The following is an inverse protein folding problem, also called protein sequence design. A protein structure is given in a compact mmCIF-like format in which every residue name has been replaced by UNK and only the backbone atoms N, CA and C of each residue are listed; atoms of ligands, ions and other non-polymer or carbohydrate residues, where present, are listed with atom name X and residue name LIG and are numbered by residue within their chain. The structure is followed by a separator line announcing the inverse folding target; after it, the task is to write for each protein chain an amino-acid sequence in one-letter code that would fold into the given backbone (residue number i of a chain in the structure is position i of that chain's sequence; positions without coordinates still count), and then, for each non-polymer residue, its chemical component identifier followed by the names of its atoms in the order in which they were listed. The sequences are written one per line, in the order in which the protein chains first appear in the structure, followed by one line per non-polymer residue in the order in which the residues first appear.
data_IF_144083595663
#
_entry.id   IF_144083595663
#
_cell.length_a   1.000
_cell.length_b   1.000
_cell.length_c   1.000
_cell.angle_alpha   90.00
_cell.angle_beta   90.00
_cell.angle_gamma   90.00
#
_symmetry.space_group_name_H-M   'P 1'
#
loop_
_entity.id
_entity.type
_entity.pdbx_description
1 polymer ?
#
# COMPACT_ATOMS: atom_id res chain seq x y z
N UNK A 1 12.65 -9.40 -20.17
CA UNK A 1 12.60 -8.53 -19.19
C UNK A 1 11.41 -8.66 -18.19
N UNK A 2 11.61 -8.31 -17.31
CA UNK A 2 10.15 -8.15 -16.06
C UNK A 2 9.43 -7.09 -16.29
N UNK A 3 7.93 -7.64 -16.65
CA UNK A 3 7.12 -6.70 -16.92
C UNK A 3 6.52 -5.79 -15.76
N UNK A 4 7.12 -5.59 -14.42
CA UNK A 4 6.91 -4.66 -13.21
C UNK A 4 8.22 -3.83 -12.85
N UNK A 5 8.05 -2.09 -12.98
CA UNK A 5 8.61 -1.77 -12.70
C UNK A 5 9.50 -2.10 -11.58
N UNK A 6 11.23 -1.99 -11.44
CA UNK A 6 11.62 -2.33 -10.36
C UNK A 6 11.06 -1.12 -9.22
N UNK A 7 9.86 -1.10 -7.93
CA UNK A 7 10.21 -0.16 -7.00
C UNK A 7 11.77 -0.03 -6.42
N UNK A 8 12.35 0.79 -7.08
CA UNK A 8 13.94 1.05 -6.46
C UNK A 8 13.84 1.25 -5.13
N UNK A 9 12.67 2.18 -4.78
CA UNK A 9 12.88 2.72 -2.89
C UNK A 9 12.41 1.72 -2.33
N UNK A 10 11.05 0.67 -2.64
CA UNK A 10 10.58 -0.28 -1.65
C UNK A 10 11.83 -1.57 -1.60
N UNK A 11 12.45 -1.56 -2.52
CA UNK A 11 13.44 -2.50 -2.26
C UNK A 11 14.59 -1.98 -1.41
N UNK A 12 15.00 -0.55 -0.86
CA UNK A 12 15.93 0.16 -0.33
C UNK A 12 14.86 0.34 1.30
N UNK A 13 13.40 0.46 1.15
CA UNK A 13 12.97 0.76 2.60
C UNK A 13 13.23 -1.08 3.50
N UNK A 14 13.49 -2.08 2.61
CA UNK A 14 13.88 -3.37 2.80
C UNK A 14 15.36 -3.58 3.53
N UNK A 15 16.23 -3.00 2.71
CA UNK A 15 17.22 -3.41 2.54
C UNK A 15 18.41 -2.03 3.80
N UNK A 16 18.19 -1.23 3.75
CA UNK A 16 18.31 0.07 4.24
C UNK A 16 18.11 0.49 5.22
N UNK A 17 16.51 0.54 5.66
CA UNK A 17 16.22 0.76 7.17
C UNK A 17 15.92 -0.46 7.78
N UNK A 18 16.61 -0.30 8.96
CA UNK A 18 16.93 -1.41 9.95
C UNK A 18 15.05 -1.94 10.22
N UNK A 19 15.39 -3.03 10.86
CA UNK A 19 13.99 -3.64 11.03
C UNK A 19 13.65 -3.18 12.64
N UNK A 20 14.45 -2.31 13.40
CA UNK A 20 14.09 -1.62 14.79
C UNK A 20 13.87 -0.50 14.52
N UNK A 21 13.99 0.29 13.34
CA UNK A 21 13.66 1.53 12.93
C UNK A 21 12.12 2.12 12.63
N UNK A 22 11.22 2.99 13.09
CA UNK A 22 10.36 3.15 13.19
C UNK A 22 9.25 3.28 11.85
N UNK A 23 10.54 3.33 10.90
CA UNK A 23 10.24 3.88 9.53
C UNK A 23 9.82 2.42 8.70
N UNK A 24 10.53 1.36 9.08
CA UNK A 24 10.51 0.26 8.53
C UNK A 24 8.55 -0.68 8.54
N UNK A 25 8.57 -0.81 10.11
CA UNK A 25 7.10 -0.54 10.82
C UNK A 25 6.35 0.03 10.16
N UNK A 26 6.36 1.48 10.35
CA UNK A 26 5.62 2.35 8.95
C UNK A 26 5.15 1.92 7.43
N UNK A 27 6.28 1.31 6.94
CA UNK A 27 6.26 0.64 5.78
C UNK A 27 5.29 -0.77 5.23
N UNK A 28 5.55 -1.39 6.88
CA UNK A 28 5.07 -2.68 6.58
C UNK A 28 3.96 -2.13 6.90
N UNK A 29 3.55 -1.67 7.53
CA UNK A 29 2.07 -1.15 8.15
C UNK A 29 1.04 -0.77 6.55
N UNK A 30 1.11 0.35 5.83
CA UNK A 30 0.81 0.53 4.73
C UNK A 30 0.83 -0.72 3.99
N UNK A 31 1.96 -1.40 3.56
CA UNK A 31 1.87 -2.93 3.12
C UNK A 31 0.50 -3.56 3.13
N UNK A 32 0.66 -4.09 4.59
CA UNK A 32 -0.30 -4.76 4.94
C UNK A 32 -2.05 -4.44 5.13
N UNK A 33 -1.58 -3.06 5.60
CA UNK A 33 -3.40 -2.58 6.34
C UNK A 33 -3.75 -2.24 4.72
N UNK A 34 -3.37 -1.57 3.59
CA UNK A 34 -3.98 -1.78 2.43
C UNK A 34 -4.09 -2.63 1.89
N UNK A 35 -3.86 -3.99 1.68
CA UNK A 35 -3.92 -4.78 0.97
C UNK A 35 -4.67 -6.14 1.89
N UNK A 36 -4.51 -5.92 3.19
CA UNK A 36 -5.48 -6.41 4.19
C UNK A 36 -7.12 -5.81 3.46
N UNK A 37 -7.23 -4.29 3.33
CA UNK A 37 -8.13 -3.64 3.02
C UNK A 37 -9.00 -4.43 1.81
N UNK A 38 -8.69 -4.72 0.72
CA UNK A 38 -8.58 -4.67 -0.57
C UNK A 38 -8.71 -6.40 -0.46
N UNK A 39 -8.39 -7.13 0.39
CA UNK A 39 -8.61 -9.13 0.71
C UNK A 39 -9.90 -8.81 1.28
N UNK A 40 -10.40 -7.85 1.71
CA UNK A 40 -11.74 -7.30 3.00
C UNK A 40 -13.12 -7.36 1.57
N UNK A 41 -12.46 -6.20 1.01
CA UNK A 41 -13.52 -6.18 -0.06
C UNK A 41 -13.15 -7.32 -1.28
N UNK A 42 -12.70 -7.93 -1.37
CA UNK A 42 -12.33 -8.99 -2.70
C UNK A 42 -13.31 -10.17 -2.10
N UNK A 43 -13.29 -10.57 -0.51
CA UNK A 43 -13.81 -11.38 0.55
C UNK A 43 -15.69 -11.09 0.54
N UNK A 44 -16.17 -9.77 0.06
CA UNK A 44 -17.15 -9.45 0.43
C UNK A 44 -18.14 -9.13 -1.43
N UNK A 45 -17.49 -9.79 -2.02
CA UNK A 45 -17.78 -9.26 -3.73
C UNK A 45 -18.27 -11.16 -3.93
N UNK A 46 -19.20 -10.74 -4.23
CA UNK A 46 -19.95 -12.51 -4.64
C UNK A 46 -20.08 -13.13 -5.85
N UNK A 47 -19.01 -12.54 -6.59
CA UNK A 47 -18.35 -12.97 -8.30
C UNK A 47 -17.51 -13.73 -8.37
N UNK A 48 -16.45 -13.57 -6.94
CA UNK A 48 -15.29 -14.17 -6.69
C UNK A 48 -15.49 -15.62 -6.44
N UNK A 49 -14.32 -16.72 -6.83
CA UNK A 49 -14.47 -17.92 -6.67
C UNK A 49 -14.14 -18.40 -5.27
N UNK A 50 -14.77 -19.58 -4.88
CA UNK A 50 -14.75 -19.87 -3.80
C UNK A 50 -13.46 -20.56 -3.33
N UNK A 51 -12.45 -21.00 -3.73
CA UNK A 51 -11.32 -21.00 -3.60
C UNK A 51 -10.37 -19.64 -3.26
N UNK A 52 -10.32 -18.35 -4.32
CA UNK A 52 -10.31 -17.42 -3.76
C UNK A 52 -10.70 -16.67 -2.26
N UNK A 53 -11.93 -16.51 -2.33
CA UNK A 53 -12.77 -16.22 -1.02
C UNK A 53 -11.94 -17.32 -0.05
N UNK A 54 -11.54 -18.35 -0.09
CA UNK A 54 -11.20 -19.15 0.86
C UNK A 54 -9.50 -18.96 0.94
N UNK A 55 -9.16 -18.48 0.21
CA UNK A 55 -7.47 -18.11 0.22
C UNK A 55 -7.97 -16.53 1.22
N UNK A 56 -8.33 -15.72 1.01
CA UNK A 56 -8.55 -14.04 0.84
C UNK A 56 -8.82 -14.18 2.97
N UNK A 57 -9.66 -15.44 2.76
CA UNK A 57 -10.49 -15.51 4.61
C UNK A 57 -8.77 -16.04 5.51
N UNK A 58 -7.85 -17.12 5.04
CA UNK A 58 -7.03 -17.31 5.71
C UNK A 58 -6.48 -16.10 5.71
N UNK A 59 -6.17 -15.30 4.64
CA UNK A 59 -5.15 -14.30 5.08
C UNK A 59 -5.31 -12.73 5.94
N UNK A 60 -6.91 -12.66 5.74
CA UNK A 60 -7.51 -11.77 6.24
C UNK A 60 -7.25 -11.72 8.01
N UNK A 61 -7.01 -13.30 8.47
CA UNK A 61 -6.74 -13.97 9.99
C UNK A 61 -5.53 -13.15 10.17
N UNK A 62 -4.83 -13.83 9.09
CA UNK A 62 -2.89 -13.43 9.42
C UNK A 62 -2.59 -12.20 9.56
N UNK A 63 -2.84 -11.09 8.59
CA UNK A 63 -2.75 -10.23 8.36
C UNK A 63 -3.30 -9.13 10.02
N UNK A 64 -4.51 -9.78 10.19
CA UNK A 64 -4.51 -8.62 11.89
C UNK A 64 -3.91 -9.03 12.68
N UNK A 65 -3.10 -10.11 12.80
CA UNK A 65 -1.57 -9.75 13.63
C UNK A 65 -0.80 -9.13 12.95
N UNK A 66 -0.27 -9.37 11.49
CA UNK A 66 0.81 -8.25 11.07
C UNK A 66 0.36 -7.20 11.55
N UNK A 67 -0.46 -6.23 11.16
CA UNK A 67 -1.22 -5.26 11.24
C UNK A 67 -0.97 -4.98 12.81
N UNK A 68 -1.39 -5.56 13.80
CA UNK A 68 -1.40 -5.25 14.95
C UNK A 68 0.26 -4.76 15.91
N UNK A 69 0.88 -6.27 15.49
CA UNK A 69 2.16 -5.90 15.87
C UNK A 69 2.87 -4.83 15.19
N UNK A 70 3.00 -4.71 14.28
CA UNK A 70 3.61 -3.45 13.04
C UNK A 70 3.07 -1.73 13.92
N UNK A 71 1.82 -1.99 14.53
CA UNK A 71 1.29 -0.74 15.00
C UNK A 71 2.04 -0.36 16.26
N UNK A 72 2.06 -1.35 17.13
CA UNK A 72 2.86 -1.72 18.24
C UNK A 72 4.17 -1.24 18.26
N UNK A 73 4.92 -1.34 17.23
CA UNK A 73 6.20 -1.32 16.83
C UNK A 73 6.42 0.18 16.39
N UNK A 74 5.27 0.82 15.82
CA UNK A 74 5.45 1.96 15.52
C UNK A 74 5.59 2.99 16.32
N UNK A 75 4.26 2.20 17.49
CA UNK A 75 3.81 3.47 18.49
C UNK A 75 5.20 3.11 19.48
N UNK A 76 5.59 2.20 19.84
CA UNK A 76 7.32 1.92 20.38
C UNK A 76 8.27 2.60 19.83
N UNK A 77 8.38 2.79 18.56
CA UNK A 77 9.69 3.37 18.01
C UNK A 77 9.41 4.49 17.82
N UNK A 78 8.31 5.20 17.81
CA UNK A 78 8.25 6.92 17.74
C UNK A 78 8.32 7.49 19.19
N UNK A 79 8.46 6.68 19.86
CA UNK A 79 8.50 7.39 21.11
C UNK A 79 10.08 7.48 21.49
N UNK A 80 10.85 6.85 20.99
CA UNK A 80 11.90 7.37 21.34
C UNK A 80 13.05 8.30 19.87
N UNK A 81 12.08 8.55 19.01
CA UNK A 81 12.71 9.39 17.72
C UNK A 81 12.74 10.78 17.85
N UNK A 82 14.13 11.11 17.67
CA UNK A 82 14.57 12.54 17.39
C UNK A 82 13.12 13.13 16.99
N UNK A 83 12.93 14.80 17.53
CA UNK A 83 11.84 15.26 16.99
C UNK A 83 13.11 16.05 15.69
N UNK A 84 13.75 15.99 15.21
CA UNK A 84 14.42 16.54 13.57
C UNK A 84 14.17 15.50 12.77
N UNK A 85 13.62 14.24 13.18
CA UNK A 85 13.96 13.45 12.06
C UNK A 85 12.43 12.79 11.39
N UNK A 86 11.72 13.69 12.30
CA UNK A 86 10.18 13.74 12.01
C UNK A 86 9.77 14.09 10.52
N UNK A 87 9.94 15.15 10.03
CA UNK A 87 10.08 15.50 8.82
C UNK A 87 10.79 14.87 7.54
N UNK A 88 11.61 14.41 8.12
CA UNK A 88 12.21 13.47 7.09
C UNK A 88 11.42 12.31 7.35
N UNK A 89 11.45 11.59 7.88
CA UNK A 89 10.49 10.22 7.95
C UNK A 89 9.18 10.78 6.99
N UNK A 90 8.61 11.77 7.55
CA UNK A 90 7.45 12.30 6.80
C UNK A 90 7.13 12.00 5.46
N UNK A 91 8.84 13.09 4.93
CA UNK A 91 8.53 13.25 3.51
C UNK A 91 8.93 11.76 3.23
N UNK A 92 10.19 10.75 3.22
CA UNK A 92 10.27 9.35 2.89
C UNK A 92 8.82 8.95 3.05
N UNK A 93 7.73 8.56 4.13
CA UNK A 93 7.11 7.80 4.13
C UNK A 93 5.97 8.84 2.97
N UNK A 94 6.17 9.82 2.80
CA UNK A 94 5.26 10.57 1.68
C UNK A 94 5.15 9.65 0.44
N UNK A 95 6.49 9.96 0.05
CA UNK A 95 7.24 8.89 -0.99
C UNK A 95 6.97 7.84 -1.22
N UNK A 96 6.82 6.54 -0.65
CA UNK A 96 7.30 5.37 -0.27
C UNK A 96 5.36 5.22 -0.31
N UNK A 97 4.47 5.85 0.16
CA UNK A 97 3.22 5.80 -0.19
C UNK A 97 2.60 5.80 -1.47
N UNK A 98 3.31 6.76 -2.20
CA UNK A 98 2.40 7.21 -3.50
C UNK A 98 2.93 6.32 -4.11
N UNK A 99 4.34 5.82 -3.87
CA UNK A 99 4.90 4.56 -4.65
C UNK A 99 4.10 3.23 -4.72
N UNK A 100 3.38 3.00 -3.64
CA UNK A 100 3.07 2.08 -3.40
C UNK A 100 1.67 1.92 -3.82
N UNK A 101 1.26 3.07 -3.58
CA UNK A 101 -0.07 3.32 -4.50
C UNK A 101 -0.74 3.35 -5.93
N UNK A 102 0.91 3.62 -6.60
CA UNK A 102 1.02 3.68 -8.03
C UNK A 102 1.35 2.21 -8.35
N UNK A 103 2.04 1.45 -7.81
CA UNK A 103 2.26 0.03 -7.88
C UNK A 103 1.27 -0.91 -7.82
N UNK A 104 0.27 -0.40 -7.18
CA UNK A 104 -0.56 -1.25 -6.64
C UNK A 104 -1.91 -1.46 -7.00
N UNK A 105 -2.27 -0.43 -7.60
CA UNK A 105 -3.42 -0.03 -8.03
C UNK A 105 -3.63 0.66 -9.38
N UNK A 106 -2.19 0.64 -9.98
CA UNK A 106 -2.07 1.47 -11.58
C UNK A 106 -1.15 0.29 -12.36
N UNK A 107 -2.06 -0.68 -13.04
CA UNK A 107 -0.67 -1.76 -13.59
C UNK A 107 -0.65 -0.77 -14.89
N UNK A 108 0.77 -1.24 -15.33
CA UNK A 108 1.53 -0.89 -16.60
C UNK A 108 0.85 -1.38 -17.68
N UNK A 109 0.75 -0.29 -18.86
CA UNK A 109 0.61 -0.70 -20.43
C UNK A 109 0.51 -2.18 -21.10
N UNK A 110 1.67 -2.80 -20.47
CA UNK A 110 2.14 -3.95 -21.10
C UNK A 110 1.02 -5.04 -20.22
N UNK A 111 0.48 -4.71 -19.19
CA UNK A 111 -0.42 -5.70 -18.61
C UNK A 111 -1.37 -5.49 -19.26
N UNK A 112 -2.61 -4.28 -19.54
CA UNK A 112 -3.39 -4.41 -20.79
C UNK A 112 -3.21 -4.56 -22.44
N UNK A 113 -2.19 -4.25 -22.35
CA UNK A 113 -1.69 -4.98 -24.06
C UNK A 113 -1.49 -6.66 -23.73
N UNK A 114 -1.04 -7.76 -22.82
CA UNK A 114 -1.29 -8.97 -22.39
C UNK A 114 -3.13 -9.28 -22.65
N UNK A 115 -3.67 -8.30 -21.37
CA UNK A 115 -5.14 -8.72 -21.73
C UNK A 115 -6.25 -8.56 -22.69
N UNK A 116 -5.11 -8.34 -23.98
CA UNK A 116 -6.09 -8.27 -25.09
C UNK A 116 -6.42 -6.85 -25.47
N UNK A 117 -5.87 -5.52 -24.22
CA UNK A 117 -6.94 -4.32 -24.76
C UNK A 117 -5.48 -3.49 -25.18
N UNK A 118 -5.53 -3.18 -26.57
CA UNK A 118 -4.71 -2.40 -27.30
C UNK A 118 -5.72 -1.70 -27.85
N UNK A 119 -4.38 -0.35 -28.13
CA UNK A 119 -3.53 -0.03 -27.47
C UNK A 119 -3.41 0.24 -25.47
N UNK A 120 -2.63 -0.63 -25.16
CA UNK A 120 -2.66 -0.51 -24.13
C UNK A 120 -2.27 0.98 -23.26
N UNK A 121 -1.31 2.09 -23.56
CA UNK A 121 -1.57 3.20 -23.62
C UNK A 121 -3.19 4.06 -23.12
N UNK A 122 -3.77 3.73 -24.05
CA UNK A 122 -5.45 4.06 -23.98
C UNK A 122 -5.54 3.50 -22.38
N UNK A 123 -5.88 2.46 -22.59
CA UNK A 123 -6.30 1.79 -20.83
C UNK A 123 -5.63 2.54 -20.25
N UNK A 124 -4.44 2.13 -19.99
CA UNK A 124 -3.61 3.14 -19.02
C UNK A 124 -4.06 4.42 -18.39
N UNK A 125 -3.99 5.45 -19.61
CA UNK A 125 -4.50 6.52 -19.39
C UNK A 125 -5.96 7.19 -19.03
N UNK A 126 -7.32 6.58 -19.63
CA UNK A 126 -8.36 5.95 -18.58
C UNK A 126 -8.45 5.40 -17.36
N UNK A 127 -7.21 4.53 -17.00
CA UNK A 127 -7.41 3.87 -15.74
C UNK A 127 -6.97 5.25 -14.63
N UNK A 128 -6.10 6.07 -15.19
CA UNK A 128 -4.93 7.18 -14.41
C UNK A 128 -6.46 8.11 -14.47
N UNK A 129 -7.21 8.55 -15.10
CA UNK A 129 -7.91 9.42 -15.44
C UNK A 129 -9.37 8.85 -14.53
N UNK A 130 -9.66 7.57 -14.07
CA UNK A 130 -11.04 6.93 -13.44
C UNK A 130 -11.47 7.67 -12.31
N UNK A 131 -12.32 8.82 -12.13
CA UNK A 131 -12.62 9.20 -10.70
C UNK A 131 -13.15 8.08 -10.11
N UNK A 132 -13.80 7.01 -10.48
CA UNK A 132 -14.59 5.66 -9.54
C UNK A 132 -12.99 4.89 -9.09
N UNK A 133 -12.19 4.88 -9.67
CA UNK A 133 -10.80 4.36 -9.49
C UNK A 133 -10.20 4.92 -8.03
N UNK A 134 -10.29 6.38 -8.90
CA UNK A 134 -9.54 6.80 -7.20
C UNK A 134 -10.50 7.27 -6.32
N UNK A 135 -11.93 7.02 -5.97
CA UNK A 135 -12.48 7.03 -4.84
C UNK A 135 -12.16 5.63 -4.08
N UNK A 136 -12.43 4.42 -5.09
CA UNK A 136 -12.01 3.40 -4.32
C UNK A 136 -10.88 3.35 -3.83
N UNK A 137 -9.13 3.91 -4.17
CA UNK A 137 -8.37 4.08 -3.77
C UNK A 137 -8.15 5.11 -2.57
N UNK A 138 -9.04 5.78 -2.49
CA UNK A 138 -9.69 6.78 -1.22
C UNK A 138 -10.35 5.91 -0.15
N UNK A 139 -11.11 5.45 -0.30
CA UNK A 139 -11.85 4.45 0.57
C UNK A 139 -10.83 3.08 1.03
N UNK A 140 -9.89 2.27 0.13
CA UNK A 140 -8.87 1.26 0.73
C UNK A 140 -7.89 2.16 1.78
N UNK A 141 -7.65 3.56 1.36
CA UNK A 141 -6.10 4.14 1.68
C UNK A 141 -6.73 4.44 3.38
N UNK A 142 -7.52 5.15 3.38
CA UNK A 142 -8.31 6.45 4.63
C UNK A 142 -7.87 5.34 6.29
N UNK A 143 -8.48 3.86 6.17
CA UNK A 143 -8.17 3.91 7.72
C UNK A 143 -6.42 3.76 8.46
N UNK A 144 -5.50 3.40 6.73
CA UNK A 144 -4.00 3.45 7.30
C UNK A 144 -3.99 4.93 7.05
N UNK A 145 -4.36 6.01 6.40
CA UNK A 145 -4.10 7.49 6.32
C UNK A 145 -4.57 7.77 7.84
N UNK A 146 -5.23 7.63 8.19
CA UNK A 146 -6.22 7.92 9.57
C UNK A 146 -5.18 7.65 10.43
N UNK A 147 -4.74 5.84 10.56
CA UNK A 147 -4.21 5.72 11.63
C UNK A 147 -2.28 6.85 11.65
N UNK A 148 -2.13 6.76 10.19
CA UNK A 148 -0.74 7.81 10.02
C UNK A 148 -0.65 9.01 10.58
N UNK A 149 -2.20 9.87 10.31
CA UNK A 149 -2.01 11.39 11.16
C UNK A 149 -2.39 10.82 12.59
N UNK A 150 -2.58 10.46 12.97
CA UNK A 150 -2.93 10.16 14.44
C UNK A 150 -1.21 9.72 15.19
N UNK A 151 -0.55 9.93 14.29
CA UNK A 151 0.87 8.94 14.73
C UNK A 151 1.51 10.63 14.28
N UNK A 152 1.13 11.35 13.49
CA UNK A 152 1.53 12.98 13.46
C UNK A 152 2.40 12.89 11.79
N UNK A 153 2.19 11.52 10.92
CA UNK A 153 2.54 11.49 9.43
C UNK A 153 0.95 11.92 8.71
N UNK A 154 1.75 13.09 7.95
CA UNK A 154 0.44 12.96 6.98
C UNK A 154 0.48 12.80 5.41
N UNK A 155 0.68 11.43 4.87
CA UNK A 155 0.29 10.83 3.34
C UNK A 155 -0.57 11.38 2.35
N UNK A 156 -0.25 12.03 1.20
CA UNK A 156 -0.92 12.15 0.22
C UNK A 156 -1.33 11.11 -1.12
N UNK A 157 -2.22 11.35 -1.63
CA UNK A 157 -2.15 10.47 -2.92
C UNK A 157 -1.86 10.29 -3.79
N UNK A 158 -1.88 12.15 -3.81
CA UNK A 158 -1.75 12.74 -5.37
C UNK A 158 -0.30 13.99 -4.65
#
# INVERSE_FOLDING_TARGET
PSPYPRILLANAVGRIIPFRHPGFWLAVLIGESITDRINRFVYGSAEVSPAISRIVQIHIKEEARHIAYAKERVEEGLKGLPAWQRPFLNALLGVAFRQFIQALFFPPRRLYHLAGLDPGEHWEEVARLNEARWAFIRDMTAPTRTFLEDQGFAVALT
#
